data_IF_540433461899
#
_entry.id   IF_540433461899
#
_cell.length_a   1.000
_cell.length_b   1.000
_cell.length_c   1.000
_cell.angle_alpha   90.00
_cell.angle_beta   90.00
_cell.angle_gamma   90.00
#
_symmetry.space_group_name_H-M   'P 1'
#
loop_
_entity.id
_entity.type
_entity.pdbx_description
1 polymer ?
#
# COMPACT_ATOMS: atom_id res chain seq x y z
N UNK A 1 15.79 53.68 -45.16
CA UNK A 1 17.06 54.33 -45.67
C UNK A 1 18.42 54.17 -44.62
N UNK A 2 19.32 53.97 -44.97
CA UNK A 2 20.59 53.80 -43.73
C UNK A 2 20.54 52.93 -42.31
N UNK A 3 21.72 52.43 -42.88
CA UNK A 3 22.94 52.25 -43.42
C UNK A 3 24.21 50.53 -42.72
N UNK A 4 24.74 50.38 -43.72
CA UNK A 4 25.25 49.10 -43.80
C UNK A 4 26.85 49.34 -43.38
N UNK A 5 27.53 48.19 -43.04
CA UNK A 5 28.78 48.26 -42.73
C UNK A 5 29.98 48.49 -41.50
N UNK A 6 30.55 47.32 -41.38
CA UNK A 6 31.44 46.33 -41.03
C UNK A 6 32.34 45.76 -40.40
N UNK A 7 32.80 44.33 -40.09
CA UNK A 7 33.96 43.85 -40.03
C UNK A 7 34.76 44.09 -39.32
N UNK A 8 35.28 42.47 -38.58
CA UNK A 8 36.68 42.58 -37.63
C UNK A 8 36.87 41.12 -37.43
N UNK A 9 37.58 40.68 -38.16
CA UNK A 9 38.29 39.43 -38.48
C UNK A 9 39.53 39.42 -37.51
N UNK A 10 39.69 38.00 -36.70
CA UNK A 10 40.48 38.21 -35.38
C UNK A 10 40.63 36.89 -35.42
N UNK A 11 41.80 36.66 -36.85
CA UNK A 11 41.92 34.67 -36.54
C UNK A 11 43.34 35.38 -35.26
N UNK A 12 43.82 33.72 -34.47
CA UNK A 12 44.88 33.35 -34.25
C UNK A 12 44.86 31.87 -33.55
N UNK A 13 44.95 30.76 -34.46
CA UNK A 13 46.20 29.48 -34.45
C UNK A 13 47.37 29.67 -34.14
N UNK A 14 47.37 29.11 -33.10
CA UNK A 14 49.13 28.16 -33.16
C UNK A 14 48.45 26.90 -32.15
N UNK A 15 49.35 25.68 -32.55
CA UNK A 15 49.49 24.48 -32.30
C UNK A 15 50.25 24.84 -30.65
N UNK A 16 50.31 23.45 -30.15
CA UNK A 16 51.07 22.53 -29.54
C UNK A 16 50.36 21.45 -28.84
N UNK A 17 50.95 20.52 -30.05
CA UNK A 17 51.51 19.10 -29.47
C UNK A 17 50.76 17.78 -29.09
N UNK A 18 50.72 16.80 -29.41
CA UNK A 18 50.72 15.23 -29.47
C UNK A 18 50.83 14.85 -27.85
N UNK A 19 50.38 13.73 -28.12
CA UNK A 19 50.57 12.58 -27.32
C UNK A 19 49.54 11.75 -28.05
N UNK A 20 50.57 10.28 -28.41
CA UNK A 20 50.53 9.57 -29.23
C UNK A 20 49.40 8.41 -28.13
N UNK A 21 47.87 7.69 -28.59
CA UNK A 21 47.85 6.55 -28.40
C UNK A 21 47.96 5.66 -27.17
N UNK A 22 46.92 5.11 -26.64
CA UNK A 22 47.17 3.49 -26.16
C UNK A 22 45.05 3.62 -26.27
N UNK A 23 45.15 2.46 -26.99
CA UNK A 23 43.61 1.85 -27.21
C UNK A 23 43.32 1.21 -25.74
N UNK A 24 41.59 1.88 -25.61
CA UNK A 24 41.33 1.34 -24.51
C UNK A 24 39.87 0.79 -24.92
N UNK A 25 39.23 -0.80 -24.60
CA UNK A 25 38.50 -1.27 -25.19
C UNK A 25 37.23 -0.26 -24.77
N UNK A 26 36.26 -0.52 -25.93
CA UNK A 26 34.67 -0.15 -25.57
C UNK A 26 33.99 -0.92 -24.15
N UNK A 27 34.77 -1.52 -23.18
CA UNK A 27 33.85 -2.32 -22.34
C UNK A 27 34.64 -1.43 -20.71
N UNK A 28 35.61 -0.51 -20.95
CA UNK A 28 35.53 -0.03 -19.48
C UNK A 28 34.54 0.97 -18.74
N UNK A 29 33.75 1.68 -20.13
CA UNK A 29 32.96 2.60 -19.89
C UNK A 29 31.51 3.03 -19.30
N UNK A 30 31.67 1.45 -19.20
CA UNK A 30 30.10 1.36 -18.72
C UNK A 30 29.64 0.77 -16.64
N UNK A 31 30.98 1.27 -16.15
CA UNK A 31 31.01 0.85 -15.05
C UNK A 31 31.00 1.92 -13.82
N UNK A 32 31.32 3.08 -14.60
CA UNK A 32 31.67 4.42 -14.07
C UNK A 32 30.14 5.26 -13.77
N UNK A 33 29.43 5.23 -14.46
CA UNK A 33 27.97 5.82 -14.38
C UNK A 33 26.86 5.22 -13.68
N UNK A 34 26.67 4.29 -13.04
CA UNK A 34 25.90 3.87 -12.33
C UNK A 34 26.07 3.92 -10.87
N UNK A 35 26.92 4.44 -9.94
CA UNK A 35 27.29 4.69 -9.08
C UNK A 35 27.22 6.46 -8.42
N UNK A 36 26.56 7.28 -9.28
CA UNK A 36 26.21 8.62 -9.20
C UNK A 36 25.18 8.97 -8.94
N UNK A 37 24.06 8.24 -9.34
CA UNK A 37 22.75 8.96 -9.43
C UNK A 37 22.07 8.51 -8.02
N UNK A 38 22.54 8.12 -7.28
CA UNK A 38 21.84 8.34 -5.88
C UNK A 38 22.39 9.21 -4.73
N UNK A 39 22.57 9.95 -5.43
CA UNK A 39 23.66 11.50 -4.68
C UNK A 39 23.33 12.57 -4.70
N UNK A 40 22.24 12.90 -5.42
CA UNK A 40 21.79 14.33 -5.27
C UNK A 40 20.53 14.98 -5.07
N UNK A 41 19.72 14.48 -4.13
CA UNK A 41 18.57 14.60 -3.67
C UNK A 41 18.32 14.33 -2.47
N UNK A 42 18.76 14.29 -1.24
CA UNK A 42 18.31 14.46 -0.01
C UNK A 42 19.33 14.98 1.15
N UNK A 43 19.24 16.40 1.03
CA UNK A 43 19.92 16.87 2.51
C UNK A 43 19.58 16.27 3.68
N UNK A 44 19.73 14.99 4.57
CA UNK A 44 19.69 14.62 5.84
C UNK A 44 20.65 14.34 6.02
N UNK A 45 21.89 14.84 6.25
CA UNK A 45 22.91 13.79 7.17
C UNK A 45 22.65 13.98 8.66
N UNK A 46 21.90 12.53 8.97
CA UNK A 46 22.06 11.92 10.86
C UNK A 46 22.23 10.82 10.24
N UNK A 47 23.26 10.12 10.61
CA UNK A 47 24.01 8.96 10.80
C UNK A 47 24.18 8.14 9.74
N UNK A 48 25.22 8.74 9.33
CA UNK A 48 26.50 8.29 8.63
C UNK A 48 27.42 7.63 9.26
N UNK A 49 27.60 7.16 10.23
CA UNK A 49 28.45 6.78 11.03
C UNK A 49 27.79 4.45 11.28
N UNK A 50 27.35 4.28 10.77
CA UNK A 50 27.22 2.97 11.15
C UNK A 50 27.38 1.61 10.27
N UNK A 51 28.08 2.24 9.65
CA UNK A 51 28.28 1.48 8.01
C UNK A 51 29.80 1.61 7.96
N UNK A 52 30.89 2.38 9.06
CA UNK A 52 32.35 2.21 8.54
C UNK A 52 32.83 0.78 9.69
N UNK A 53 31.97 -0.40 10.32
CA UNK A 53 32.50 -1.05 11.47
C UNK A 53 32.66 -2.14 10.86
N UNK A 54 32.34 -2.25 9.41
CA UNK A 54 32.49 -3.76 8.79
C UNK A 54 33.43 -3.99 7.54
N UNK A 55 34.26 -2.95 7.50
CA UNK A 55 35.43 -2.85 6.59
C UNK A 55 36.69 -3.25 7.28
N UNK A 56 36.98 -3.55 8.39
CA UNK A 56 37.86 -3.67 9.26
C UNK A 56 38.32 -5.31 9.58
N UNK A 57 37.72 -6.37 9.20
CA UNK A 57 38.01 -7.27 9.52
C UNK A 57 38.25 -8.24 8.50
N UNK A 58 38.96 -8.10 7.41
CA UNK A 58 39.61 -8.92 6.50
C UNK A 58 40.74 -8.97 5.88
N UNK A 59 41.39 -8.44 7.25
CA UNK A 59 43.17 -8.73 6.89
C UNK A 59 43.85 -9.67 8.02
N UNK A 60 42.87 -11.13 8.05
CA UNK A 60 43.37 -12.04 8.85
C UNK A 60 43.85 -13.15 7.98
N UNK A 61 44.77 -13.61 8.13
CA UNK A 61 44.94 -15.34 7.06
C UNK A 61 43.64 -15.86 7.76
N UNK A 62 43.31 -16.37 6.14
CA UNK A 62 41.78 -17.39 6.61
C UNK A 62 42.03 -18.65 7.25
N UNK A 63 41.15 -17.98 8.73
CA UNK A 63 41.08 -19.39 9.40
C UNK A 63 39.60 -19.83 8.49
N UNK A 64 39.74 -21.26 8.71
CA UNK A 64 38.35 -22.12 8.09
C UNK A 64 37.23 -21.20 9.12
N UNK A 65 37.42 -21.28 10.39
CA UNK A 65 36.56 -20.49 11.13
C UNK A 65 35.39 -19.43 10.76
N UNK A 66 36.33 -18.68 10.66
CA UNK A 66 36.32 -17.08 9.48
C UNK A 66 35.10 -17.13 8.52
N UNK A 67 35.54 -17.99 7.65
CA UNK A 67 34.26 -18.39 6.48
C UNK A 67 33.35 -19.26 6.78
N UNK A 68 33.55 -19.97 7.56
CA UNK A 68 32.02 -20.88 7.87
C UNK A 68 30.91 -19.76 8.82
N UNK A 69 31.54 -19.03 9.58
CA UNK A 69 30.37 -17.79 10.42
C UNK A 69 30.10 -16.71 9.50
N UNK A 70 31.18 -16.36 7.87
CA UNK A 70 30.44 -15.56 7.05
C UNK A 70 29.50 -15.76 6.44
N UNK A 71 29.72 -17.16 5.93
CA UNK A 71 28.96 -17.88 5.38
C UNK A 71 27.23 -18.03 5.78
N UNK A 72 27.64 -18.74 6.91
CA UNK A 72 26.41 -18.29 7.98
C UNK A 72 25.67 -17.17 7.94
N UNK A 73 25.97 -16.42 8.36
CA UNK A 73 25.65 -14.68 8.47
C UNK A 73 24.62 -14.47 7.52
N UNK A 74 25.96 -14.67 6.16
CA UNK A 74 25.09 -14.16 4.79
C UNK A 74 24.01 -15.05 4.13
N UNK A 75 23.81 -16.34 5.00
CA UNK A 75 22.41 -17.17 4.62
C UNK A 75 21.50 -16.17 5.72
N UNK A 76 21.93 -16.33 6.86
CA UNK A 76 21.04 -15.66 7.97
C UNK A 76 20.15 -14.08 7.66
N UNK A 77 21.22 -13.48 7.21
CA UNK A 77 20.57 -11.98 6.90
C UNK A 77 20.06 -12.36 4.96
N UNK A 78 20.14 -12.84 4.51
CA UNK A 78 19.16 -13.30 3.35
C UNK A 78 17.59 -14.13 3.49
N UNK A 79 17.75 -15.26 4.64
CA UNK A 79 16.59 -15.88 5.04
C UNK A 79 15.48 -15.23 5.93
N UNK A 80 16.10 -14.44 6.58
CA UNK A 80 14.99 -13.87 7.62
C UNK A 80 14.51 -12.34 7.04
N UNK A 81 14.90 -11.73 6.39
CA UNK A 81 13.97 -10.44 5.92
C UNK A 81 13.25 -11.34 4.36
N UNK A 82 13.16 -12.28 3.98
CA UNK A 82 12.32 -12.96 3.05
C UNK A 82 11.12 -13.34 3.71
N UNK A 83 11.54 -14.63 4.36
CA UNK A 83 10.71 -14.69 5.68
C UNK A 83 9.51 -14.08 6.33
N UNK A 84 10.39 -12.48 6.33
CA UNK A 84 9.29 -11.87 7.23
C UNK A 84 8.31 -10.93 6.07
N UNK A 85 9.39 -10.58 5.20
CA UNK A 85 8.00 -10.25 4.14
C UNK A 85 7.20 -10.94 3.62
N UNK A 86 7.06 -12.49 3.99
CA UNK A 86 6.17 -13.17 3.52
C UNK A 86 4.95 -13.40 4.77
N UNK A 87 5.98 -13.60 6.48
CA UNK A 87 4.91 -13.19 7.15
C UNK A 87 4.02 -12.23 7.21
N UNK A 88 4.39 -10.79 6.79
CA UNK A 88 3.44 -9.64 6.64
C UNK A 88 2.47 -9.63 5.88
N UNK A 89 3.02 -10.12 4.37
CA UNK A 89 1.43 -10.52 3.76
C UNK A 89 0.55 -11.80 4.13
N UNK A 90 0.77 -12.42 5.07
CA UNK A 90 -0.07 -13.43 5.45
C UNK A 90 -0.87 -12.60 6.53
N UNK A 91 -0.14 -11.91 7.30
CA UNK A 91 -0.85 -11.32 8.65
C UNK A 91 -1.79 -10.07 7.71
N UNK A 92 -1.44 -9.51 6.53
CA UNK A 92 -2.67 -8.91 5.95
C UNK A 92 -3.68 -9.44 5.05
N UNK A 93 -3.26 -10.68 4.81
CA UNK A 93 -4.32 -11.21 4.74
C UNK A 93 -5.73 -11.70 5.35
N UNK A 94 -5.07 -12.37 6.27
CA UNK A 94 -5.67 -12.28 7.49
C UNK A 94 -6.84 -11.77 8.56
N UNK A 95 -6.19 -10.02 8.40
CA UNK A 95 -7.03 -9.07 8.87
C UNK A 95 -8.02 -8.25 7.40
N UNK A 96 -7.43 -8.78 5.98
CA UNK A 96 -8.14 -8.15 5.68
C UNK A 96 -9.68 -9.46 5.18
N UNK A 97 -9.94 -10.76 5.67
CA UNK A 97 -10.39 -11.97 5.78
C UNK A 97 -11.18 -10.98 6.95
N UNK A 98 -10.96 -11.09 8.05
CA UNK A 98 -11.90 -10.84 9.37
C UNK A 98 -12.30 -9.46 9.10
N UNK A 99 -11.69 -8.57 8.69
CA UNK A 99 -12.73 -7.03 7.79
C UNK A 99 -14.01 -7.82 7.15
N UNK A 100 -13.59 -8.59 6.08
CA UNK A 100 -14.74 -8.98 5.24
C UNK A 100 -16.14 -9.89 5.72
N UNK A 101 -15.41 -10.63 6.82
CA UNK A 101 -16.51 -11.72 7.76
C UNK A 101 -17.11 -10.76 8.24
N UNK A 102 -16.43 -9.51 8.96
CA UNK A 102 -17.18 -8.31 10.16
C UNK A 102 -18.10 -7.84 8.82
N UNK A 103 -18.00 -7.45 7.81
CA UNK A 103 -18.50 -6.54 6.76
C UNK A 103 -20.12 -7.44 6.21
N UNK A 104 -19.54 -8.94 6.16
CA UNK A 104 -20.45 -9.80 5.64
C UNK A 104 -22.27 -9.94 6.57
N UNK A 105 -21.52 -9.83 8.22
CA UNK A 105 -22.04 -10.23 9.20
C UNK A 105 -22.73 -8.92 9.70
N UNK A 106 -22.08 -7.61 9.36
CA UNK A 106 -22.98 -6.42 9.36
C UNK A 106 -24.18 -6.04 8.59
N UNK A 107 -23.54 -6.19 6.91
CA UNK A 107 -24.77 -6.17 5.88
C UNK A 107 -26.38 -7.58 6.62
N UNK A 108 -25.56 -8.79 6.95
CA UNK A 108 -26.78 -9.46 7.46
C UNK A 108 -27.49 -8.89 8.59
N UNK A 109 -26.84 -8.48 9.22
CA UNK A 109 -27.74 -8.01 10.87
C UNK A 109 -28.31 -6.64 10.78
N UNK A 110 -27.54 -5.63 9.57
CA UNK A 110 -28.63 -4.69 9.16
C UNK A 110 -29.64 -4.73 8.61
N UNK A 111 -30.06 -5.88 7.25
CA UNK A 111 -30.84 -6.48 6.66
C UNK A 111 -31.79 -7.05 7.40
N UNK A 112 -31.37 -7.82 8.79
CA UNK A 112 -32.56 -8.27 9.55
C UNK A 112 -33.30 -7.60 10.83
N UNK A 113 -32.32 -6.46 11.15
CA UNK A 113 -32.66 -5.04 11.54
C UNK A 113 -34.19 -4.27 11.01
N UNK A 114 -33.91 -4.27 9.68
CA UNK A 114 -34.95 -3.18 8.85
C UNK A 114 -36.08 -4.24 8.48
N UNK A 115 -35.83 -5.18 8.23
CA UNK A 115 -37.29 -6.77 8.20
C UNK A 115 -37.75 -6.32 9.49
N UNK A 116 -37.29 -6.80 10.41
CA UNK A 116 -37.92 -6.73 12.11
C UNK A 116 -38.35 -4.84 12.22
N UNK A 117 -37.85 -4.02 11.90
CA UNK A 117 -38.22 -2.66 11.79
C UNK A 117 -39.67 -2.52 11.07
N UNK A 118 -39.75 -2.60 10.12
CA UNK A 118 -40.80 -3.02 9.07
C UNK A 118 -42.13 -3.98 9.20
N UNK A 119 -41.83 -4.94 9.54
CA UNK A 119 -42.97 -6.25 10.17
C UNK A 119 -43.85 -5.05 11.30
N UNK A 120 -43.89 -4.08 11.44
CA UNK A 120 -44.82 -2.98 12.34
C UNK A 120 -45.29 -1.96 11.79
N UNK A 121 -45.15 -1.73 10.06
CA UNK A 121 -45.35 -0.64 9.43
C UNK A 121 -46.05 -0.99 7.88
N UNK A 122 -47.25 -0.78 7.56
CA UNK A 122 -48.27 -1.23 6.15
C UNK A 122 -47.10 -0.86 5.14
N UNK A 123 -46.31 0.63 5.13
CA UNK A 123 -45.63 0.70 4.11
C UNK A 123 -44.42 0.70 4.29
N UNK A 124 -43.56 0.35 3.45
CA UNK A 124 -42.00 0.60 3.62
C UNK A 124 -41.52 1.43 2.14
N UNK A 125 -41.34 2.58 3.01
CA UNK A 125 -40.57 3.67 2.54
C UNK A 125 -39.29 4.08 3.22
N UNK A 126 -38.31 3.22 3.80
CA UNK A 126 -37.02 3.10 4.04
C UNK A 126 -36.30 4.17 3.74
N UNK A 127 -36.45 5.63 4.22
CA UNK A 127 -35.54 6.57 3.79
C UNK A 127 -34.09 5.95 3.62
N UNK A 128 -33.06 5.96 2.65
CA UNK A 128 -31.91 5.64 2.63
C UNK A 128 -30.98 6.25 3.43
N UNK A 129 -31.16 7.10 4.28
CA UNK A 129 -30.71 7.63 5.48
C UNK A 129 -30.66 7.03 6.46
N UNK A 130 -31.84 6.13 6.62
CA UNK A 130 -32.15 5.47 7.86
C UNK A 130 -31.18 4.10 7.90
N UNK A 131 -31.28 3.42 6.74
CA UNK A 131 -30.48 2.46 5.99
C UNK A 131 -28.84 2.35 6.37
N UNK A 132 -28.43 3.57 6.12
CA UNK A 132 -27.06 3.90 6.51
C UNK A 132 -26.95 4.35 7.97
N UNK A 133 -27.53 5.20 8.41
CA UNK A 133 -27.50 4.83 10.53
C UNK A 133 -27.37 3.93 10.99
N UNK A 134 -28.52 2.49 10.71
CA UNK A 134 -28.54 1.32 10.98
C UNK A 134 -27.36 0.47 11.11
N UNK A 135 -26.85 0.68 9.55
CA UNK A 135 -25.40 -0.37 8.90
C UNK A 135 -24.40 0.39 9.69
N UNK A 136 -24.07 1.81 9.89
CA UNK A 136 -23.16 2.48 10.73
C UNK A 136 -23.11 2.15 11.83
N UNK A 137 -24.02 1.80 13.17
CA UNK A 137 -24.30 1.49 14.27
C UNK A 137 -23.47 -0.09 14.20
N UNK A 138 -24.61 -1.55 13.43
CA UNK A 138 -23.64 -2.10 13.34
C UNK A 138 -22.47 -2.47 12.72
N UNK A 139 -22.12 -1.82 11.64
CA UNK A 139 -20.48 -1.81 11.50
C UNK A 139 -19.27 -1.26 12.65
N UNK A 140 -19.82 -0.16 13.48
CA UNK A 140 -18.91 0.63 14.56
C UNK A 140 -19.09 -0.71 15.80
N UNK A 141 -20.66 -1.39 16.04
CA UNK A 141 -20.32 -2.09 17.08
C UNK A 141 -19.27 -4.06 16.65
N UNK A 142 -18.69 -3.92 15.37
CA UNK A 142 -18.17 -5.23 14.98
C UNK A 142 -16.85 -5.08 14.51
N UNK A 143 -16.83 -3.87 14.17
CA UNK A 143 -15.37 -3.40 14.12
C UNK A 143 -14.60 -2.45 15.14
N UNK A 144 -15.43 -2.45 16.66
CA UNK A 144 -15.34 -1.77 17.50
C UNK A 144 -14.69 -0.04 17.37
N UNK A 145 -15.42 0.25 16.55
CA UNK A 145 -15.30 2.17 16.43
C UNK A 145 -16.21 2.45 17.37
N UNK A 146 -16.27 4.15 17.01
CA UNK A 146 -16.65 5.06 17.92
C UNK A 146 -17.82 5.43 16.98
N UNK A 147 -18.88 6.18 17.42
CA UNK A 147 -19.71 7.24 16.63
C UNK A 147 -19.58 8.02 15.62
N UNK A 148 -18.18 8.27 15.50
CA UNK A 148 -17.51 8.73 14.47
C UNK A 148 -17.45 7.81 13.28
N UNK A 149 -17.41 6.79 13.51
CA UNK A 149 -16.15 5.65 12.76
C UNK A 149 -14.89 5.60 12.92
N UNK A 150 -14.23 5.94 14.08
CA UNK A 150 -13.10 6.37 14.65
C UNK A 150 -12.65 4.81 15.53
N UNK A 151 -11.87 4.58 15.27
CA UNK A 151 -11.30 3.28 15.87
C UNK A 151 -10.47 3.27 17.43
N UNK A 152 -11.49 2.28 18.04
CA UNK A 152 -10.73 2.09 19.35
C UNK A 152 -9.85 1.42 19.60
N UNK A 153 -8.96 1.43 21.02
CA UNK A 153 -7.63 0.60 21.40
C UNK A 153 -7.56 -0.86 20.32
N UNK A 154 -8.53 -1.16 21.27
CA UNK A 154 -8.54 -2.66 20.16
C UNK A 154 -9.57 -3.27 19.09
N UNK A 155 -9.62 -2.15 18.01
CA UNK A 155 -9.92 -2.38 16.66
C UNK A 155 -9.28 -2.81 15.78
N UNK A 156 -9.61 -3.39 14.60
CA UNK A 156 -8.35 -3.90 13.53
C UNK A 156 -8.05 -2.76 12.73
N UNK A 157 -8.93 -1.63 12.65
CA UNK A 157 -8.88 -0.55 11.80
C UNK A 157 -8.03 0.72 12.83
N UNK A 158 -6.84 1.25 11.69
CA UNK A 158 -6.13 2.21 12.36
C UNK A 158 -6.21 3.74 12.51
N UNK A 159 -7.27 3.87 11.43
CA UNK A 159 -7.74 5.46 10.91
C UNK A 159 -9.36 5.07 10.82
N UNK A 160 -9.57 6.49 10.66
CA UNK A 160 -11.24 6.48 10.19
C UNK A 160 -12.03 5.61 8.90
N UNK A 161 -12.76 4.88 9.14
CA UNK A 161 -13.81 3.67 8.66
C UNK A 161 -15.17 4.68 7.35
N UNK A 162 -14.31 4.23 6.41
CA UNK A 162 -14.99 5.07 5.51
C UNK A 162 -16.60 3.85 4.72
N UNK A 163 -17.51 4.62 4.52
CA UNK A 163 -18.44 3.67 4.36
C UNK A 163 -19.08 4.48 2.57
N UNK A 164 -18.10 3.65 1.32
CA UNK A 164 -18.07 4.34 -0.24
C UNK A 164 -19.28 4.01 -0.69
N UNK A 165 -20.27 2.69 -0.65
CA UNK A 165 -21.47 2.61 -1.11
C UNK A 165 -21.79 1.46 -0.20
N UNK A 166 -23.83 1.66 0.15
CA UNK A 166 -24.01 0.93 -0.04
C UNK A 166 -25.99 0.63 -0.41
N UNK A 167 -26.27 -0.75 -0.98
CA UNK A 167 -27.45 -0.75 -1.68
C UNK A 167 -28.00 -1.99 -1.16
N UNK A 168 -29.29 -1.75 -1.44
CA UNK A 168 -30.26 -2.94 -0.48
C UNK A 168 -30.88 -3.64 -1.85
N UNK A 169 -30.95 -4.38 -2.64
CA UNK A 169 -31.35 -4.89 -4.15
C UNK A 169 -32.78 -6.21 -3.46
N UNK A 170 -33.82 -5.50 -3.42
CA UNK A 170 -34.65 -6.29 -2.97
C UNK A 170 -35.91 -6.87 -4.14
N UNK A 171 -35.27 -6.07 -4.95
CA UNK A 171 -36.26 -6.26 -6.40
C UNK A 171 -35.96 -6.53 -7.61
N UNK A 172 -36.36 -6.58 -8.92
CA UNK A 172 -35.90 -6.25 -10.19
C UNK A 172 -34.62 -7.08 -10.34
N UNK A 173 -34.47 -8.39 -10.52
CA UNK A 173 -33.57 -8.93 -10.84
C UNK A 173 -33.54 -9.88 -12.13
N UNK A 174 -32.54 -9.61 -13.12
CA UNK A 174 -31.17 -9.01 -12.48
C UNK A 174 -30.63 -8.30 -12.41
N UNK A 175 -29.91 -7.60 -11.10
CA UNK A 175 -29.83 -6.19 -11.17
C UNK A 175 -28.27 -5.94 -11.60
N UNK A 176 -27.56 -5.03 -11.90
CA UNK A 176 -25.94 -4.47 -11.76
C UNK A 176 -25.52 -3.99 -10.88
N UNK A 177 -24.69 -4.62 -9.65
CA UNK A 177 -24.47 -3.59 -8.22
C UNK A 177 -23.35 -2.35 -9.09
N UNK A 178 -22.89 -1.62 -8.37
CA UNK A 178 -22.18 0.02 -8.42
C UNK A 178 -20.55 -0.56 -9.12
N UNK A 179 -20.11 -2.23 -8.47
CA UNK A 179 -18.82 -2.54 -9.20
C UNK A 179 -18.97 -3.53 -10.03
N UNK A 180 -19.86 -3.60 -10.72
CA UNK A 180 -20.25 -4.46 -11.67
C UNK A 180 -20.80 -5.94 -12.12
N UNK A 181 -21.06 -6.39 -10.71
CA UNK A 181 -21.30 -7.74 -10.29
C UNK A 181 -22.55 -7.72 -10.41
N UNK A 182 -23.25 -8.82 -11.29
CA UNK A 182 -24.53 -9.43 -11.68
C UNK A 182 -25.36 -9.87 -10.30
N UNK A 183 -26.17 -9.66 -9.73
CA UNK A 183 -27.12 -9.37 -9.09
C UNK A 183 -28.59 -10.86 -9.25
N UNK A 184 -28.77 -11.75 -9.12
CA UNK A 184 -29.70 -12.72 -9.74
C UNK A 184 -30.83 -13.22 -8.39
N UNK A 185 -30.35 -12.82 -7.18
CA UNK A 185 -31.20 -12.88 -5.71
C UNK A 185 -31.25 -11.79 -4.94
N UNK A 186 -31.81 -11.41 -4.27
CA UNK A 186 -32.16 -10.89 -2.80
C UNK A 186 -30.39 -10.42 -2.72
N UNK A 187 -30.04 -8.98 -2.61
CA UNK A 187 -28.65 -8.84 -1.77
C UNK A 187 -28.74 -7.88 -1.22
N UNK A 188 -27.52 -7.33 -0.03
CA UNK A 188 -26.77 -6.38 0.40
C UNK A 188 -25.44 -6.07 -0.36
N UNK A 189 -25.43 -5.24 -1.01
CA UNK A 189 -23.78 -4.55 -1.55
C UNK A 189 -23.71 -3.60 -0.76
N UNK A 190 -22.43 -4.09 -0.09
CA UNK A 190 -21.64 -2.79 0.47
C UNK A 190 -19.94 -2.80 -0.41
N UNK A 191 -19.63 -1.59 0.17
CA UNK A 191 -18.19 -1.39 -0.04
C UNK A 191 -17.64 -0.50 0.81
N UNK A 192 -16.67 -0.55 1.28
CA UNK A 192 -16.54 0.16 2.76
C UNK A 192 -14.84 0.35 2.20
N UNK A 193 -14.15 1.24 3.07
CA UNK A 193 -12.43 1.50 3.17
C UNK A 193 -12.14 1.61 3.97
N UNK A 194 -11.34 0.63 5.00
CA UNK A 194 -10.80 1.18 6.41
C UNK A 194 -8.81 -0.05 5.88
N UNK A 195 -8.27 2.01 6.56
CA UNK A 195 -7.10 1.66 6.72
C UNK A 195 -6.69 1.07 7.92
N UNK A 196 -5.31 -0.01 7.52
CA UNK A 196 -4.88 -0.79 8.34
C UNK A 196 -3.55 -0.73 8.08
N UNK A 197 -2.90 -1.20 9.43
CA UNK A 197 -1.48 -0.53 9.76
C UNK A 197 -0.69 -1.81 9.29
N UNK A 198 0.42 -1.78 8.64
CA UNK A 198 1.68 -3.34 8.68
C UNK A 198 2.15 -2.97 10.16
N UNK A 199 2.35 -4.82 10.38
CA UNK A 199 2.76 -5.01 11.95
C UNK A 199 4.56 -4.58 11.73
N UNK A 200 5.04 -5.55 11.00
CA UNK A 200 7.08 -5.49 10.65
C UNK A 200 7.52 -4.68 10.70
N UNK A 201 6.87 -4.38 8.74
CA UNK A 201 7.79 -2.99 8.37
C UNK A 201 7.21 -2.04 7.83
N UNK A 202 6.63 -1.22 9.23
CA UNK A 202 5.47 -0.35 9.49
C UNK A 202 6.30 0.57 8.62
N UNK A 203 7.74 1.57 9.20
CA UNK A 203 8.41 2.43 8.49
C UNK A 203 8.90 2.02 6.93
N UNK A 204 9.45 0.91 6.36
CA UNK A 204 9.85 1.03 5.38
C UNK A 204 8.72 0.96 3.96
N UNK A 205 7.64 0.12 4.68
CA UNK A 205 6.44 -0.13 3.95
C UNK A 205 5.61 1.57 3.33
N UNK A 206 5.39 2.27 5.16
CA UNK A 206 4.56 3.25 4.76
C UNK A 206 6.17 4.31 4.34
N UNK A 207 6.86 4.62 3.96
CA UNK A 207 7.73 5.75 3.38
C UNK A 207 8.10 5.60 1.94
N UNK A 208 7.84 4.10 1.65
CA UNK A 208 7.95 3.70 0.36
C UNK A 208 6.42 4.24 -0.20
N UNK A 209 5.58 3.86 0.18
CA UNK A 209 4.13 4.38 0.02
C UNK A 209 3.61 5.76 -0.19
N UNK A 210 4.58 6.51 0.90
CA UNK A 210 4.25 8.12 1.20
C UNK A 210 2.96 8.32 2.07
N UNK A 211 2.43 7.32 2.56
CA UNK A 211 1.41 6.80 3.34
C UNK A 211 1.35 6.60 4.70
N UNK A 212 0.40 7.17 5.68
CA UNK A 212 0.61 6.15 7.17
C UNK A 212 -0.15 5.55 7.36
N UNK A 213 -1.00 5.01 5.96
CA UNK A 213 -1.89 3.62 6.42
C UNK A 213 -1.90 3.06 5.32
N UNK A 214 -2.15 1.61 4.90
CA UNK A 214 -2.73 1.56 4.05
C UNK A 214 -4.45 1.13 3.47
N UNK A 215 -4.72 1.20 2.80
CA UNK A 215 -6.24 1.69 2.91
C UNK A 215 -6.87 0.08 2.19
N UNK A 216 -7.81 -0.72 2.98
CA UNK A 216 -8.13 -2.02 2.24
C UNK A 216 -9.76 -1.45 1.91
N UNK A 217 -9.88 -1.65 0.45
CA UNK A 217 -11.31 -1.73 -0.30
C UNK A 217 -12.04 -2.79 -0.05
N UNK A 218 -12.99 -2.80 1.16
CA UNK A 218 -14.01 -4.30 0.82
C UNK A 218 -14.53 -4.01 0.52
N UNK A 219 -15.28 -4.87 -0.74
CA UNK A 219 -16.71 -4.85 -1.26
C UNK A 219 -17.23 -5.99 -1.18
N UNK A 220 -18.52 -6.42 -0.49
CA UNK A 220 -19.07 -7.60 -0.26
C UNK A 220 -20.65 -7.25 -0.57
N UNK A 221 -20.94 -8.45 -1.48
CA UNK A 221 -22.50 -8.72 -1.61
C UNK A 221 -22.75 -10.09 -0.82
N UNK A 222 -23.51 -9.52 -0.40
CA UNK A 222 -23.73 -10.33 0.69
C UNK A 222 -25.69 -11.18 -0.02
N UNK A 223 -25.82 -12.55 -0.13
CA UNK A 223 -27.03 -12.92 -0.39
C UNK A 223 -27.99 -13.07 0.57
N UNK A 224 -29.35 -12.86 0.43
CA UNK A 224 -29.75 -12.91 1.67
C UNK A 224 -30.62 -14.13 1.32
N UNK A 225 -30.73 -15.22 2.30
CA UNK A 225 -31.61 -16.34 2.60
C UNK A 225 -33.18 -16.05 2.55
N UNK A 226 -33.66 -16.44 1.76
CA UNK A 226 -35.54 -16.20 1.63
C UNK A 226 -35.57 -17.83 2.55
N UNK A 227 -36.58 -17.60 4.01
CA UNK A 227 -37.10 -18.42 4.31
C UNK A 227 -38.12 -18.75 3.32
N UNK A 228 -38.35 -20.23 2.72
CA UNK A 228 -39.56 -20.24 2.29
C UNK A 228 -40.00 -21.54 2.80
#
# INVERSE_FOLDING_TARGET
>A
MSGRITAGKGNRTVMGKYVKGVGMTRASLKRAEASEFFCSKSRSCLNCSKWGLFSELYEIKGSVVTEVVLMAAMLVFIILPVFSAVTEKYVLMEKARVIRDTVDMTNISAYNSLTASELGKAVVDMSQAKIMDIYREMLARNLKLDGNMDPKSDSIAEGRVEVLSLVVCSSGFPAVCPEGVTITKPTVHSCIRVPVKPSLYRSIILGMLGKEHIDIVVHVDSEIPLDN
#
